data_IF_495790960315
#
_entry.id   IF_495790960315
#
_cell.length_a   1.000
_cell.length_b   1.000
_cell.length_c   1.000
_cell.angle_alpha   90.00
_cell.angle_beta   90.00
_cell.angle_gamma   90.00
#
_symmetry.space_group_name_H-M   'P 1'
#
loop_
_entity.id
_entity.type
_entity.pdbx_description
1 polymer ?
#
# COMPACT_ATOMS: atom_id res chain seq x y z
N UNK A 1 5.52 24.27 11.10
CA UNK A 1 4.77 23.30 11.02
C UNK A 1 4.11 22.30 12.16
N UNK A 2 2.75 22.12 12.31
CA UNK A 2 2.58 21.70 14.37
C UNK A 2 2.78 19.77 13.90
N UNK A 3 3.71 19.45 14.84
CA UNK A 3 3.55 18.34 15.48
C UNK A 3 2.39 17.64 15.58
N UNK A 4 0.78 18.04 15.80
CA UNK A 4 -0.26 17.37 15.12
C UNK A 4 -0.84 17.15 13.88
N UNK A 5 -0.05 17.77 12.86
CA UNK A 5 -0.13 17.80 11.57
C UNK A 5 1.15 16.68 11.35
N UNK A 6 2.30 16.20 11.33
CA UNK A 6 2.90 15.33 11.35
C UNK A 6 2.52 14.09 12.08
N UNK A 7 1.89 13.95 12.76
CA UNK A 7 1.50 12.99 13.48
C UNK A 7 -0.05 12.18 12.73
N UNK A 8 -0.73 13.21 12.20
CA UNK A 8 -1.95 12.93 11.91
C UNK A 8 -1.61 12.75 10.13
N UNK A 9 -0.58 13.15 9.76
CA UNK A 9 -0.37 12.25 8.06
C UNK A 9 0.31 11.09 8.14
N UNK A 10 1.71 11.23 9.12
CA UNK A 10 2.22 9.75 9.18
C UNK A 10 0.96 8.62 9.66
N UNK A 11 -0.11 8.79 10.66
CA UNK A 11 -0.91 8.13 11.49
C UNK A 11 -1.92 7.64 9.57
N UNK A 12 -1.96 8.50 8.41
CA UNK A 12 -2.64 8.41 7.34
C UNK A 12 -1.92 7.61 6.60
N UNK A 13 -0.49 7.34 6.53
CA UNK A 13 0.46 6.92 5.75
C UNK A 13 0.37 5.51 6.33
N UNK A 14 0.43 5.19 7.77
CA UNK A 14 0.04 4.04 8.19
C UNK A 14 -0.71 3.45 8.60
N UNK A 15 -2.35 4.12 7.79
CA UNK A 15 -3.48 3.58 7.65
C UNK A 15 -3.78 2.81 6.40
N UNK A 16 -2.95 3.41 5.52
CA UNK A 16 -3.13 3.06 4.08
C UNK A 16 -2.21 1.65 3.98
N UNK A 17 -0.82 1.71 4.43
CA UNK A 17 -0.55 0.87 4.25
C UNK A 17 -1.02 -0.50 4.89
N UNK A 18 -1.44 -0.55 6.40
CA UNK A 18 -2.49 -1.33 7.03
C UNK A 18 -3.30 -2.06 6.20
N UNK A 19 -4.38 -1.52 5.67
CA UNK A 19 -5.61 -1.49 4.89
C UNK A 19 -5.69 -1.37 3.55
N UNK A 20 -4.34 -1.82 2.84
CA UNK A 20 -4.31 -2.24 1.36
C UNK A 20 -5.08 -3.11 1.19
N UNK A 21 -5.70 -3.34 -0.14
CA UNK A 21 -6.17 -4.36 -0.88
C UNK A 21 -5.13 -5.52 -0.58
N UNK A 22 -4.02 -5.11 -1.34
CA UNK A 22 -2.85 -6.49 -1.58
C UNK A 22 -2.61 -7.45 0.03
N UNK A 23 -2.33 -5.96 1.10
CA UNK A 23 -2.27 -6.65 2.61
C UNK A 23 -3.63 -7.68 2.82
N UNK A 24 -5.11 -6.78 2.50
CA UNK A 24 -6.50 -7.95 2.40
C UNK A 24 -6.02 -9.05 1.79
N UNK A 25 -5.74 -9.18 0.57
CA UNK A 25 -5.90 -10.66 -0.21
C UNK A 25 -4.64 -11.19 0.63
N UNK A 26 -3.50 -11.12 0.80
CA UNK A 26 -2.86 -11.57 1.29
C UNK A 26 -3.17 -13.06 2.81
N UNK A 27 -4.09 -12.26 3.41
CA UNK A 27 -4.83 -13.24 4.50
C UNK A 27 -6.04 -13.81 3.84
N UNK A 28 -6.63 -13.32 2.63
CA UNK A 28 -7.31 -14.19 1.93
C UNK A 28 -6.81 -15.33 1.06
N UNK A 29 -7.21 -16.39 0.85
CA UNK A 29 -6.82 -17.54 -0.21
C UNK A 29 -7.56 -17.44 -1.13
N UNK A 30 -7.60 -16.70 -2.22
CA UNK A 30 -7.74 -16.33 -3.35
C UNK A 30 -7.96 -17.72 -4.62
N UNK A 31 -8.56 -18.02 -5.10
CA UNK A 31 -8.95 -19.24 -6.17
C UNK A 31 -7.49 -18.78 -7.25
N UNK A 32 -6.58 -19.16 -7.33
CA UNK A 32 -5.35 -19.10 -8.13
C UNK A 32 -5.12 -20.63 -9.44
N UNK A 33 -4.61 -19.66 -10.05
CA UNK A 33 -4.32 -20.94 -11.01
C UNK A 33 -2.69 -20.90 -11.30
N UNK A 34 -2.32 -21.89 -12.19
CA UNK A 34 -0.87 -21.70 -12.61
C UNK A 34 -0.39 -20.40 -13.37
N UNK A 35 -1.64 -19.91 -14.17
CA UNK A 35 -1.59 -18.43 -14.68
C UNK A 35 -1.30 -17.29 -14.14
N UNK A 36 -1.58 -17.38 -12.83
CA UNK A 36 -1.31 -16.52 -11.65
C UNK A 36 -0.42 -16.67 -10.75
N UNK A 37 0.50 -17.10 -10.70
CA UNK A 37 1.87 -17.33 -10.23
C UNK A 37 2.94 -16.04 -10.13
N UNK A 38 2.86 -15.36 -11.32
CA UNK A 38 3.46 -14.49 -11.70
C UNK A 38 2.91 -12.89 -10.62
N UNK A 39 1.93 -12.99 -10.29
CA UNK A 39 0.97 -11.95 -10.14
C UNK A 39 1.05 -12.03 -8.61
N UNK A 40 0.76 -13.23 -8.46
CA UNK A 40 1.02 -13.87 -6.44
C UNK A 40 2.79 -13.19 -5.94
N UNK A 41 3.42 -13.61 -7.01
CA UNK A 41 4.90 -13.29 -7.09
C UNK A 41 4.96 -11.29 -6.41
N UNK A 42 4.15 -10.68 -7.50
CA UNK A 42 4.24 -8.85 -7.21
C UNK A 42 3.66 -8.87 -6.33
N UNK A 43 2.34 -9.38 -5.59
CA UNK A 43 1.51 -8.98 -5.12
C UNK A 43 2.35 -9.38 -3.38
N UNK A 44 3.23 -10.70 -3.30
CA UNK A 44 4.01 -10.85 -2.60
C UNK A 44 4.88 -9.69 -1.85
N UNK A 45 5.93 -9.41 -2.77
CA UNK A 45 6.56 -8.58 -2.71
C UNK A 45 5.97 -7.08 -2.11
N UNK A 46 5.07 -6.58 -2.83
CA UNK A 46 4.22 -5.49 -2.22
C UNK A 46 3.91 -5.77 -0.98
N UNK A 47 2.95 -6.47 -0.64
CA UNK A 47 2.47 -6.89 1.00
C UNK A 47 3.67 -6.67 1.68
N UNK A 48 5.16 -7.50 1.42
CA UNK A 48 6.06 -7.67 2.43
C UNK A 48 7.07 -5.95 2.80
N UNK A 49 7.16 -5.15 1.75
CA UNK A 49 7.50 -3.48 1.74
C UNK A 49 6.04 -3.13 2.30
N UNK A 50 5.19 -3.43 2.05
CA UNK A 50 4.12 -2.39 2.96
C UNK A 50 4.26 -2.24 4.92
N UNK A 51 4.10 -3.95 4.69
CA UNK A 51 4.75 -4.17 6.41
C UNK A 51 5.71 -3.78 6.97
N UNK A 52 6.83 -3.92 5.80
CA UNK A 52 8.10 -3.05 6.57
C UNK A 52 7.73 -1.48 7.04
N UNK A 53 7.53 -1.09 5.88
CA UNK A 53 6.86 0.61 5.71
C UNK A 53 5.85 0.88 6.85
N UNK A 54 4.55 -0.07 7.31
CA UNK A 54 4.10 0.08 8.75
C UNK A 54 5.02 -0.21 9.82
N UNK A 55 5.89 -0.79 9.79
CA UNK A 55 6.65 -0.79 11.13
C UNK A 55 7.56 0.34 11.23
N UNK A 56 7.73 1.04 10.42
CA UNK A 56 8.45 2.22 10.27
C UNK A 56 8.31 3.24 10.98
N UNK A 57 6.85 3.53 10.26
CA UNK A 57 6.10 4.66 10.57
C UNK A 57 5.26 4.77 11.66
N UNK A 58 5.06 3.38 12.19
CA UNK A 58 4.30 3.25 13.41
C UNK A 58 4.96 3.23 14.76
N UNK A 59 7.11 3.42 14.49
CA UNK A 59 8.00 3.47 15.22
C UNK A 59 8.19 5.06 15.11
N UNK A 60 7.63 5.72 14.41
CA UNK A 60 8.34 7.12 14.53
C UNK A 60 7.11 8.02 14.79
N UNK A 61 5.86 7.45 14.60
CA UNK A 61 4.90 7.87 15.69
C UNK A 61 4.88 8.25 16.62
N UNK A 62 5.95 6.72 17.35
CA UNK A 62 6.25 6.71 18.65
C UNK A 62 6.82 7.36 19.05
N UNK A 63 8.10 7.79 19.11
CA UNK A 63 8.96 8.40 18.81
C UNK A 63 8.66 9.61 18.89
N UNK A 64 7.81 10.33 18.02
CA UNK A 64 7.33 11.35 18.37
C UNK A 64 6.18 12.27 19.41
N UNK A 65 6.04 10.66 20.55
CA UNK A 65 4.87 10.65 21.63
C UNK A 65 3.42 11.05 20.80
N UNK A 66 3.31 10.38 19.74
CA UNK A 66 2.11 10.03 19.07
C UNK A 66 1.66 8.56 19.41
N UNK A 67 0.18 8.13 18.93
CA UNK A 67 0.03 6.53 19.36
C UNK A 67 -0.37 6.40 17.78
N UNK A 68 0.39 5.19 17.14
CA UNK A 68 -0.11 4.56 16.06
C UNK A 68 -1.58 4.56 15.52
N UNK A 69 -2.43 4.80 15.12
CA UNK A 69 -3.77 4.33 14.34
C UNK A 69 -3.58 3.73 13.31
N UNK A 70 -3.90 2.96 12.70
CA UNK A 70 -4.37 1.66 11.40
C UNK A 70 -5.61 2.35 10.67
N UNK A 71 -6.32 3.02 11.45
CA UNK A 71 -7.38 3.29 10.93
C UNK A 71 -8.55 1.98 11.07
N UNK A 72 -9.44 2.53 10.73
CA UNK A 72 -10.82 1.33 10.56
C UNK A 72 -10.72 0.97 8.85
N UNK A 73 -10.97 0.02 8.69
CA UNK A 73 -10.70 -0.76 7.61
C UNK A 73 -11.62 -0.84 6.89
N UNK A 74 -11.72 -0.78 5.29
CA UNK A 74 -12.47 -0.88 4.43
C UNK A 74 -13.15 -2.18 4.36
N UNK A 75 -14.57 -2.28 4.19
CA UNK A 75 -14.94 -3.85 4.39
C UNK A 75 -14.62 -4.33 2.57
N UNK A 76 -13.76 -4.72 3.00
CA UNK A 76 -13.22 -5.76 1.48
C UNK A 76 -14.03 -7.54 1.65
N UNK A 77 -14.33 -7.77 2.10
CA UNK A 77 -15.41 -8.97 2.37
C UNK A 77 -16.27 -9.38 0.50
N UNK A 78 -16.35 -8.20 0.23
CA UNK A 78 -16.68 -8.81 -1.13
C UNK A 78 -15.90 -9.03 -2.31
N UNK A 79 -14.27 -8.68 -1.95
CA UNK A 79 -13.27 -9.46 -2.80
C UNK A 79 -13.29 -10.73 -2.69
N UNK A 80 -13.81 -11.65 -1.51
CA UNK A 80 -13.07 -12.78 -1.11
C UNK A 80 -13.52 -13.76 -1.96
N UNK A 81 -14.91 -13.50 -3.32
CA UNK A 81 -15.07 -14.65 -3.76
C UNK A 81 -14.86 -14.47 -5.60
N UNK A 82 -13.71 -13.16 -5.83
CA UNK A 82 -13.63 -13.03 -7.17
C UNK A 82 -12.28 -13.24 -7.94
N UNK A 83 -11.99 -14.07 -9.03
CA UNK A 83 -10.80 -14.56 -9.22
C UNK A 83 -9.69 -13.01 -9.59
N UNK A 84 -8.35 -13.79 -9.41
CA UNK A 84 -7.33 -12.79 -9.09
C UNK A 84 -7.01 -12.27 -10.76
N UNK A 85 -7.67 -12.12 -11.53
CA UNK A 85 -7.72 -11.24 -12.93
C UNK A 85 -8.24 -10.35 -12.64
N UNK A 86 -9.62 -10.29 -12.40
CA UNK A 86 -10.42 -9.58 -11.85
C UNK A 86 -10.27 -8.36 -10.61
N UNK A 87 -9.31 -9.45 -9.80
CA UNK A 87 -8.55 -8.67 -8.24
C UNK A 87 -7.29 -7.94 -8.96
N UNK A 88 -6.60 -7.97 -9.63
CA UNK A 88 -5.40 -7.74 -10.54
C UNK A 88 -6.19 -6.02 -10.83
N UNK A 89 -6.84 -5.49 -11.69
CA UNK A 89 -7.23 -4.56 -12.07
C UNK A 89 -7.92 -3.17 -10.92
N UNK A 90 -8.04 -4.01 -10.16
CA UNK A 90 -9.25 -3.27 -9.06
C UNK A 90 -7.93 -3.13 -7.56
N UNK A 91 -6.48 -3.86 -7.71
CA UNK A 91 -5.11 -3.62 -7.29
C UNK A 91 -4.29 -2.33 -7.49
N UNK A 92 -4.66 -2.49 -8.82
CA UNK A 92 -3.51 -1.26 -9.72
C UNK A 92 -4.56 -0.11 -9.22
N UNK A 93 -5.79 -0.11 -9.40
CA UNK A 93 -7.20 1.09 -9.36
C UNK A 93 -6.54 1.73 -7.90
N UNK A 94 -6.56 0.79 -6.93
CA UNK A 94 -6.59 1.19 -5.34
C UNK A 94 -4.91 2.00 -5.52
N UNK A 95 -3.50 1.02 -5.75
CA UNK A 95 -2.45 1.65 -5.78
C UNK A 95 -2.04 2.84 -6.24
N UNK A 96 -2.74 3.18 -7.68
CA UNK A 96 -3.14 4.29 -8.64
C UNK A 96 -3.46 5.70 -7.48
N UNK A 97 -4.64 5.10 -6.63
CA UNK A 97 -4.84 6.25 -5.61
C UNK A 97 -4.81 6.40 -4.02
N UNK A 98 -3.75 5.59 -3.88
CA UNK A 98 -2.97 5.31 -2.79
C UNK A 98 -1.80 6.15 -2.89
N UNK A 99 -1.21 6.12 -3.88
CA UNK A 99 0.32 6.78 -4.39
C UNK A 99 -0.43 9.00 -4.66
N UNK A 100 -1.03 8.86 -4.30
CA UNK A 100 -1.89 10.24 -4.80
C UNK A 100 -2.08 10.74 -3.21
N UNK A 101 -2.61 9.78 -2.43
CA UNK A 101 -2.56 10.17 -1.11
C UNK A 101 -1.31 9.99 -0.25
N UNK A 102 -0.12 9.42 -0.59
CA UNK A 102 1.21 9.32 -0.75
C UNK A 102 1.51 10.60 -0.20
N UNK A 103 1.30 11.66 -1.70
CA UNK A 103 1.65 12.45 -2.19
C UNK A 103 1.11 13.40 -1.34
N UNK A 104 0.26 13.90 -1.17
CA UNK A 104 -0.47 14.25 -0.14
C UNK A 104 0.04 14.48 1.52
N UNK A 105 0.35 13.34 1.60
CA UNK A 105 1.18 12.88 3.07
C UNK A 105 2.63 13.65 2.87
N UNK A 106 3.15 13.53 1.83
CA UNK A 106 4.36 14.05 1.71
C UNK A 106 4.39 15.76 1.76
N UNK A 107 3.98 16.16 1.01
CA UNK A 107 3.16 17.66 1.13
C UNK A 107 3.45 18.33 2.59
N UNK A 108 2.57 17.56 3.20
CA UNK A 108 2.47 17.94 4.29
C UNK A 108 3.19 17.26 6.06
N UNK A 109 4.42 16.76 5.44
CA UNK A 109 5.70 16.41 6.21
C UNK A 109 7.10 16.84 5.41
N UNK A 110 6.97 18.15 4.81
CA UNK A 110 7.96 18.24 4.06
C UNK A 110 9.08 19.17 5.18
N UNK A 111 8.25 20.01 5.81
CA UNK A 111 9.30 20.11 7.13
C UNK A 111 9.78 19.49 8.08
N UNK A 112 9.65 18.13 8.60
CA UNK A 112 9.87 17.36 8.88
C UNK A 112 10.55 16.31 8.56
N UNK A 113 12.37 16.35 8.09
CA UNK A 113 13.22 15.69 7.82
C UNK A 113 13.05 14.20 7.61
N UNK A 114 13.06 12.90 8.54
CA UNK A 114 12.74 12.20 9.07
C UNK A 114 11.24 11.71 8.57
N UNK A 115 10.54 11.99 8.72
CA UNK A 115 8.74 11.88 8.55
C UNK A 115 8.82 12.17 6.76
N UNK A 116 9.19 13.29 5.80
CA UNK A 116 9.61 13.60 4.70
C UNK A 116 10.37 12.17 4.12
N UNK A 117 11.19 11.74 4.74
CA UNK A 117 12.09 10.95 3.81
C UNK A 117 11.38 9.70 4.02
N UNK A 118 10.70 9.29 4.91
CA UNK A 118 9.73 8.26 5.25
C UNK A 118 8.57 8.41 4.24
N UNK A 119 7.97 9.40 3.82
CA UNK A 119 7.06 9.77 2.90
C UNK A 119 7.34 9.36 1.45
N UNK A 120 8.46 10.03 1.70
CA UNK A 120 9.48 9.70 0.16
C UNK A 120 10.02 8.34 -0.41
N UNK A 121 10.10 7.43 0.48
CA UNK A 121 10.61 6.33 0.17
C UNK A 121 9.20 5.35 0.21
N UNK A 122 8.28 5.55 0.78
CA UNK A 122 6.89 5.25 0.43
C UNK A 122 6.33 5.35 -0.69
N UNK A 123 6.76 6.73 -1.41
CA UNK A 123 6.23 6.96 -2.52
C UNK A 123 6.96 6.23 -3.72
N UNK A 124 8.46 6.18 -3.80
CA UNK A 124 8.89 5.61 -4.83
C UNK A 124 8.71 3.90 -4.69
N UNK A 125 8.55 3.54 -3.22
CA UNK A 125 8.00 1.86 -3.61
C UNK A 125 6.69 1.64 -4.00
N UNK A 126 5.88 2.78 -3.80
CA UNK A 126 4.45 2.94 -4.41
C UNK A 126 4.37 2.66 -5.77
N UNK A 127 5.06 3.78 -6.40
CA UNK A 127 5.26 3.80 -7.99
C UNK A 127 5.91 2.60 -8.40
N UNK A 128 6.91 1.45 -8.38
CA UNK A 128 7.55 0.69 -9.06
C UNK A 128 6.74 0.20 -8.46
N UNK A 129 5.71 -0.26 -6.95
CA UNK A 129 4.67 -1.92 -7.07
C UNK A 129 3.99 -1.36 -8.93
N UNK A 130 3.37 -0.15 -8.96
CA UNK A 130 2.36 0.15 -9.76
C UNK A 130 2.36 -0.61 -11.55
N UNK A 131 3.80 0.67 -11.24
CA UNK A 131 4.80 -0.24 -12.69
C UNK A 131 5.09 -1.95 -13.00
N UNK A 132 5.10 -2.37 -11.59
CA UNK A 132 5.38 -4.21 -11.75
C UNK A 132 3.73 -4.79 -11.95
N UNK A 133 2.61 -4.00 -11.26
CA UNK A 133 1.55 -4.84 -11.39
C UNK A 133 1.24 -4.61 -13.06
N UNK A 134 1.13 -2.89 -13.49
CA UNK A 134 0.68 -3.13 -14.71
C UNK A 134 1.29 -3.64 -16.09
N UNK A 135 2.91 -3.90 -15.79
CA UNK A 135 3.48 -5.17 -16.84
C UNK A 135 2.91 -5.96 -16.53
N UNK A 136 2.65 -6.81 -15.28
CA UNK A 136 2.20 -8.17 -15.19
C UNK A 136 0.77 -8.41 -16.06
N UNK A 137 0.29 -7.20 -15.73
CA UNK A 137 -1.42 -7.07 -16.11
C UNK A 137 -1.35 -6.93 -17.71
N UNK A 138 -0.71 -6.51 -18.08
CA UNK A 138 0.21 -6.19 -20.14
C UNK A 138 0.36 -7.85 -20.34
N UNK A 139 1.53 -8.27 -19.53
CA UNK A 139 1.79 -9.67 -19.91
C UNK A 139 0.68 -10.60 -19.76
N UNK A 140 -0.27 -11.09 -19.36
CA UNK A 140 -1.41 -11.58 -19.12
C UNK A 140 -2.44 -11.46 -20.21
N UNK A 141 -2.44 -10.04 -20.73
CA UNK A 141 -3.58 -9.99 -21.83
C UNK A 141 -3.03 -9.93 -23.06
N UNK A 142 -1.44 -10.38 -23.25
CA UNK A 142 -0.79 -10.14 -24.81
C UNK A 142 -0.94 -12.59 -24.93
N UNK A 143 -0.84 -12.80 -23.65
CA UNK A 143 -1.16 -14.27 -23.48
C UNK A 143 -2.47 -14.89 -23.51
N UNK A 144 -3.20 -13.85 -23.68
CA UNK A 144 -4.85 -14.19 -24.58
C UNK A 144 -4.98 -14.11 -25.92
#
# INVERSE_FOLDING_TARGET
MSSATVLRSLNRLLALHCQSVPVYLSCTTPWMTKADEEVQAVLGHLVADQKTQSAQIARLILDLGGSPNRGQGQDLTPLNDLALGFLLQRVIECQARDIGTIEQCLNDLTEHAEASALAQESLGMAKGHLESLEEVAQARTDAC
#
